data_IF_816184789401
#
_entry.id   IF_816184789401
#
_cell.length_a   1.000
_cell.length_b   1.000
_cell.length_c   1.000
_cell.angle_alpha   90.00
_cell.angle_beta   90.00
_cell.angle_gamma   90.00
#
_symmetry.space_group_name_H-M   'P 1'
#
loop_
_entity.id
_entity.type
_entity.pdbx_description
1 polymer ?
#
# COMPACT_ATOMS: atom_id res chain seq x y z
N UNK A 1 -24.88 14.52 -53.68
CA UNK A 1 -23.53 15.54 -53.59
C UNK A 1 -23.57 16.39 -52.63
N UNK A 2 -22.64 15.91 -51.35
CA UNK A 2 -21.22 16.33 -50.91
C UNK A 2 -20.56 15.32 -49.73
N UNK A 3 -19.50 15.18 -50.01
CA UNK A 3 -18.47 14.39 -49.15
C UNK A 3 -18.17 15.10 -48.03
N UNK A 4 -18.12 14.04 -46.65
CA UNK A 4 -17.30 14.49 -45.67
C UNK A 4 -15.14 14.50 -45.80
N UNK A 5 -15.14 15.62 -45.16
CA UNK A 5 -13.93 16.11 -44.76
C UNK A 5 -12.60 14.66 -45.04
N UNK A 6 -11.83 14.88 -45.26
CA UNK A 6 -10.08 14.13 -45.21
C UNK A 6 -9.22 14.46 -44.28
N UNK A 7 -9.25 13.43 -43.26
CA UNK A 7 -8.56 13.56 -42.63
C UNK A 7 -7.24 13.55 -42.56
N UNK A 8 -5.61 14.16 -42.35
CA UNK A 8 -4.35 14.12 -43.06
C UNK A 8 -3.96 12.99 -42.58
N UNK A 9 -3.22 12.18 -43.63
CA UNK A 9 -2.63 10.93 -43.58
C UNK A 9 -0.94 11.44 -43.14
N UNK A 10 -0.90 10.45 -41.75
CA UNK A 10 0.45 10.57 -41.18
C UNK A 10 1.44 9.54 -41.75
N UNK A 11 2.52 9.52 -42.67
CA UNK A 11 3.60 9.10 -43.54
C UNK A 11 4.21 8.58 -42.32
N UNK A 12 4.30 7.41 -42.17
CA UNK A 12 5.09 6.79 -41.39
C UNK A 12 6.08 5.63 -42.03
N UNK A 13 7.05 6.10 -42.48
CA UNK A 13 8.37 5.52 -43.52
C UNK A 13 9.07 4.63 -42.46
N UNK A 14 7.92 3.17 -42.50
CA UNK A 14 8.69 2.06 -42.11
C UNK A 14 9.59 1.67 -43.40
N UNK A 15 10.98 1.01 -43.01
CA UNK A 15 11.48 0.57 -43.86
C UNK A 15 11.39 -1.29 -43.90
N UNK A 16 10.50 -1.72 -44.90
CA UNK A 16 10.23 -3.52 -45.27
C UNK A 16 12.03 -3.77 -45.30
N UNK A 17 12.28 -4.25 -44.26
CA UNK A 17 13.42 -5.55 -44.47
C UNK A 17 13.07 -6.58 -44.30
N UNK A 18 13.24 -7.03 -44.87
CA UNK A 18 12.90 -8.58 -45.57
C UNK A 18 14.41 -9.68 -44.96
N UNK A 19 14.17 -9.56 -43.91
CA UNK A 19 15.53 -10.17 -42.62
C UNK A 19 14.31 -11.69 -42.42
N UNK A 20 15.18 -12.99 -42.81
CA UNK A 20 15.14 -14.02 -42.40
C UNK A 20 15.78 -14.20 -41.02
N UNK A 21 14.70 -14.80 -40.48
CA UNK A 21 15.06 -14.97 -38.07
C UNK A 21 15.66 -16.11 -38.67
N UNK A 22 17.07 -16.10 -37.93
CA UNK A 22 18.08 -17.43 -37.58
C UNK A 22 17.34 -18.20 -36.80
N UNK A 23 17.26 -19.15 -37.38
CA UNK A 23 16.41 -20.81 -36.85
C UNK A 23 17.26 -21.85 -35.80
N UNK A 24 18.45 -20.89 -35.38
CA UNK A 24 19.16 -21.50 -34.33
C UNK A 24 20.31 -20.38 -33.43
N UNK A 25 19.30 -20.86 -32.06
CA UNK A 25 20.03 -19.61 -30.62
C UNK A 25 21.91 -19.73 -31.20
N UNK A 26 22.35 -18.91 -31.54
CA UNK A 26 23.61 -18.92 -30.72
C UNK A 26 23.56 -18.34 -29.51
N UNK A 27 23.49 -19.15 -28.55
CA UNK A 27 24.07 -19.00 -27.18
C UNK A 27 25.04 -18.32 -26.67
N UNK A 28 24.91 -16.71 -26.33
CA UNK A 28 26.52 -15.82 -26.48
C UNK A 28 26.94 -16.82 -24.98
N UNK A 29 28.26 -17.24 -25.39
CA UNK A 29 29.30 -17.67 -24.59
C UNK A 29 29.80 -17.03 -23.41
N UNK A 30 28.57 -17.51 -22.04
CA UNK A 30 28.76 -16.50 -21.11
C UNK A 30 27.41 -16.53 -19.85
N UNK A 31 26.90 -17.63 -20.28
CA UNK A 31 26.28 -18.07 -18.80
C UNK A 31 26.55 -18.86 -17.56
N UNK A 32 28.16 -18.62 -17.61
CA UNK A 32 28.81 -18.72 -16.33
C UNK A 32 28.58 -18.43 -14.90
N UNK A 33 27.28 -18.82 -14.60
CA UNK A 33 27.42 -18.75 -12.51
C UNK A 33 27.71 -19.76 -12.31
N UNK A 34 28.94 -19.96 -11.68
CA UNK A 34 29.23 -20.74 -11.07
C UNK A 34 28.29 -21.22 -9.58
N UNK A 35 27.87 -22.46 -9.26
CA UNK A 35 26.57 -22.77 -8.53
C UNK A 35 25.48 -23.15 -8.88
N UNK A 36 24.54 -23.25 -8.24
CA UNK A 36 22.99 -23.39 -7.92
C UNK A 36 22.06 -22.81 -9.17
N UNK A 37 22.93 -21.31 -9.41
CA UNK A 37 22.18 -20.74 -10.57
C UNK A 37 22.32 -21.29 -11.80
N UNK A 38 23.53 -22.50 -12.17
CA UNK A 38 23.21 -23.38 -13.32
C UNK A 38 22.29 -24.22 -13.77
N UNK A 39 21.42 -24.62 -12.02
CA UNK A 39 20.69 -25.87 -12.23
C UNK A 39 19.12 -25.06 -12.88
N UNK A 40 18.75 -23.74 -12.01
CA UNK A 40 18.07 -23.27 -12.04
C UNK A 40 17.86 -22.66 -13.47
N UNK A 41 18.57 -22.34 -14.42
CA UNK A 41 18.47 -21.77 -15.40
C UNK A 41 18.52 -23.25 -16.71
N UNK A 42 19.00 -24.26 -16.33
CA UNK A 42 18.87 -24.94 -16.91
C UNK A 42 17.28 -25.81 -16.90
N UNK A 43 16.52 -25.77 -15.60
CA UNK A 43 15.39 -26.16 -15.79
C UNK A 43 14.69 -25.35 -16.28
N UNK A 44 14.94 -24.10 -16.53
CA UNK A 44 14.13 -22.98 -16.91
C UNK A 44 14.13 -22.90 -18.46
N UNK A 45 15.35 -23.80 -18.73
CA UNK A 45 15.24 -23.66 -20.14
C UNK A 45 14.92 -25.07 -21.02
N UNK A 46 14.70 -25.80 -19.88
CA UNK A 46 13.92 -27.10 -20.10
C UNK A 46 12.25 -27.00 -20.40
N UNK A 47 11.79 -25.82 -19.31
CA UNK A 47 10.91 -25.68 -19.77
C UNK A 47 10.20 -25.04 -20.99
N UNK A 48 10.98 -24.10 -21.05
CA UNK A 48 10.94 -23.69 -22.79
C UNK A 48 10.84 -24.54 -24.00
N UNK A 49 11.48 -25.63 -23.50
CA UNK A 49 11.71 -26.74 -24.91
C UNK A 49 10.21 -26.98 -24.72
N UNK A 50 9.92 -27.51 -23.45
CA UNK A 50 8.30 -28.16 -23.53
C UNK A 50 7.49 -27.06 -23.97
N UNK A 51 7.20 -25.47 -22.95
CA UNK A 51 6.51 -24.46 -23.94
C UNK A 51 6.65 -24.46 -25.26
N UNK A 52 8.19 -24.54 -26.20
CA UNK A 52 7.82 -24.54 -27.29
C UNK A 52 7.31 -25.97 -28.42
N UNK A 53 7.50 -26.58 -27.86
CA UNK A 53 7.18 -28.10 -28.48
C UNK A 53 5.05 -28.14 -28.40
N UNK A 54 4.81 -27.49 -27.56
CA UNK A 54 3.34 -27.40 -27.55
C UNK A 54 2.78 -25.82 -28.50
N UNK A 55 3.95 -25.59 -29.08
CA UNK A 55 2.99 -23.79 -30.17
C UNK A 55 2.21 -24.62 -31.08
N UNK A 56 2.65 -25.89 -31.97
CA UNK A 56 2.28 -26.38 -33.02
C UNK A 56 0.60 -26.37 -32.72
N UNK A 57 0.92 -27.08 -31.55
CA UNK A 57 -1.05 -27.83 -30.86
C UNK A 57 -1.60 -26.33 -30.30
N UNK A 58 -1.12 -25.07 -29.99
CA UNK A 58 -1.99 -24.42 -28.87
C UNK A 58 -2.35 -23.46 -30.11
N UNK A 59 -1.35 -23.14 -31.37
CA UNK A 59 -1.39 -22.60 -32.81
C UNK A 59 -3.00 -22.71 -33.23
N UNK A 60 -2.93 -24.01 -33.29
CA UNK A 60 -4.55 -24.92 -34.33
C UNK A 60 -5.48 -24.72 -33.36
N UNK A 61 -5.75 -24.30 -32.19
CA UNK A 61 -6.40 -24.58 -31.28
C UNK A 61 -7.96 -22.95 -32.03
N UNK A 62 -9.25 -23.33 -31.75
CA UNK A 62 -10.32 -22.57 -31.97
C UNK A 62 -9.96 -21.24 -30.28
N UNK A 63 -10.87 -20.09 -30.54
CA UNK A 63 -10.68 -19.45 -29.47
C UNK A 63 -11.64 -20.04 -28.46
N UNK A 64 -12.31 -20.79 -28.46
CA UNK A 64 -13.31 -21.48 -27.99
C UNK A 64 -12.71 -22.74 -27.32
N UNK A 65 -11.78 -23.74 -27.95
CA UNK A 65 -10.43 -24.23 -27.45
C UNK A 65 -9.53 -23.90 -26.81
N UNK A 66 -9.10 -22.46 -26.51
CA UNK A 66 -8.06 -22.39 -25.88
C UNK A 66 -8.86 -21.84 -24.67
N UNK A 67 -10.39 -21.02 -24.61
CA UNK A 67 -10.74 -20.85 -23.28
C UNK A 67 -10.89 -22.22 -22.53
N UNK A 68 -11.32 -23.36 -23.00
CA UNK A 68 -11.70 -24.40 -22.84
C UNK A 68 -10.03 -25.41 -22.23
N UNK A 69 -9.06 -25.30 -22.63
CA UNK A 69 -7.76 -25.28 -21.99
C UNK A 69 -7.85 -24.37 -20.78
N UNK A 70 -7.19 -23.44 -20.66
CA UNK A 70 -7.29 -22.51 -19.94
C UNK A 70 -8.06 -23.07 -18.23
N UNK A 71 -9.58 -23.38 -18.68
CA UNK A 71 -10.39 -23.70 -17.88
C UNK A 71 -9.93 -24.76 -17.51
N UNK A 72 -9.87 -25.72 -17.90
CA UNK A 72 -9.23 -27.40 -17.80
C UNK A 72 -7.94 -26.89 -16.91
N UNK A 73 -6.87 -26.06 -16.73
CA UNK A 73 -5.93 -25.85 -16.14
C UNK A 73 -6.35 -25.26 -14.64
N UNK A 74 -7.51 -24.47 -14.83
CA UNK A 74 -7.43 -23.90 -13.43
C UNK A 74 -8.52 -25.05 -12.31
N UNK A 75 -9.36 -26.12 -12.80
CA UNK A 75 -9.50 -27.02 -12.46
C UNK A 75 -8.36 -27.88 -12.15
N UNK A 76 -7.72 -28.44 -12.58
CA UNK A 76 -6.61 -29.15 -12.10
C UNK A 76 -5.97 -28.22 -11.19
N UNK A 77 -5.40 -26.92 -11.35
CA UNK A 77 -4.47 -26.37 -10.41
C UNK A 77 -6.02 -25.74 -8.90
N UNK A 78 -6.92 -25.47 -9.02
CA UNK A 78 -7.81 -25.76 -7.71
C UNK A 78 -8.19 -27.41 -7.05
N UNK A 79 -7.89 -28.01 -7.54
CA UNK A 79 -7.90 -29.46 -7.35
C UNK A 79 -6.55 -30.15 -7.03
N UNK A 80 -5.28 -28.82 -6.34
CA UNK A 80 -4.49 -29.62 -5.97
C UNK A 80 -3.10 -29.64 -7.06
N UNK A 81 -3.30 -29.71 -8.11
CA UNK A 81 -1.99 -30.29 -9.05
C UNK A 81 -0.95 -29.20 -8.63
N UNK A 82 0.52 -29.11 -8.57
CA UNK A 82 1.26 -28.35 -8.76
C UNK A 82 1.22 -27.59 -9.68
N UNK A 83 1.45 -26.25 -9.33
CA UNK A 83 1.69 -25.18 -10.28
C UNK A 83 2.60 -25.63 -11.62
N UNK A 84 3.73 -25.95 -10.71
CA UNK A 84 4.74 -26.13 -11.45
C UNK A 84 5.19 -27.79 -12.73
N UNK A 85 3.70 -28.05 -12.37
CA UNK A 85 3.30 -29.19 -13.31
C UNK A 85 2.70 -28.62 -14.83
N UNK A 86 2.26 -27.28 -14.13
CA UNK A 86 0.97 -27.23 -15.06
C UNK A 86 1.67 -25.92 -16.01
N UNK A 87 2.94 -25.05 -15.88
CA UNK A 87 3.15 -23.80 -15.91
C UNK A 87 3.98 -24.42 -17.99
N UNK A 88 4.42 -25.40 -17.90
CA UNK A 88 4.45 -25.73 -19.50
C UNK A 88 3.25 -25.39 -20.74
N UNK A 89 2.26 -26.09 -20.18
CA UNK A 89 0.90 -25.60 -20.64
C UNK A 89 0.30 -24.23 -20.26
N UNK A 90 0.48 -23.80 -19.76
CA UNK A 90 -0.12 -22.48 -19.13
C UNK A 90 0.50 -21.27 -19.79
N UNK A 91 2.14 -21.67 -19.85
CA UNK A 91 2.88 -20.36 -20.65
C UNK A 91 2.96 -20.25 -22.29
N UNK A 92 2.39 -21.92 -22.99
CA UNK A 92 2.19 -21.68 -24.11
C UNK A 92 0.50 -21.61 -24.66
N UNK A 93 -0.04 -21.50 -23.68
CA UNK A 93 -1.95 -20.70 -24.05
C UNK A 93 -1.22 -19.23 -23.74
N UNK A 94 -1.00 -18.57 -22.94
CA UNK A 94 -0.30 -17.16 -22.29
C UNK A 94 0.28 -16.83 -24.05
N UNK A 95 1.07 -17.28 -24.16
CA UNK A 95 2.24 -17.23 -25.44
C UNK A 95 1.39 -16.97 -26.82
N UNK A 96 0.37 -18.11 -27.02
CA UNK A 96 -0.56 -18.49 -28.35
C UNK A 96 -1.88 -16.73 -27.65
N UNK A 97 -2.22 -16.62 -26.87
CA UNK A 97 -3.36 -15.23 -26.38
C UNK A 97 -2.48 -14.31 -26.69
N UNK A 98 -1.60 -13.87 -25.72
CA UNK A 98 -0.91 -12.97 -26.51
C UNK A 98 -0.44 -12.21 -28.47
N UNK A 99 -0.13 -13.71 -28.98
CA UNK A 99 0.35 -13.69 -30.36
C UNK A 99 -1.39 -13.23 -30.76
N UNK A 100 -2.21 -13.98 -30.77
CA UNK A 100 -4.01 -13.51 -31.01
C UNK A 100 -3.83 -12.37 -30.71
N UNK A 101 -4.45 -11.52 -29.39
CA UNK A 101 -4.85 -10.77 -28.76
C UNK A 101 -3.96 -9.38 -29.19
N UNK A 102 -2.77 -9.36 -29.00
CA UNK A 102 -1.70 -8.19 -28.92
C UNK A 102 -1.02 -8.38 -29.91
N UNK A 103 -0.73 -8.97 -31.20
CA UNK A 103 0.14 -9.99 -32.23
C UNK A 103 1.62 -9.72 -31.36
N UNK A 104 1.40 -10.30 -30.36
CA UNK A 104 2.95 -10.07 -29.63
C UNK A 104 2.91 -11.61 -29.04
N UNK A 105 4.19 -12.25 -29.90
CA UNK A 105 4.44 -13.54 -29.51
C UNK A 105 5.54 -13.46 -28.66
N UNK A 106 5.47 -13.89 -27.24
CA UNK A 106 6.77 -13.80 -26.32
C UNK A 106 7.96 -14.92 -26.68
N UNK A 107 9.10 -14.11 -26.58
CA UNK A 107 10.69 -14.14 -26.64
C UNK A 107 10.57 -15.32 -26.06
N UNK A 108 11.64 -16.02 -26.30
CA UNK A 108 12.30 -17.19 -25.55
C UNK A 108 13.07 -16.86 -24.55
N UNK A 109 13.90 -15.37 -24.50
CA UNK A 109 14.22 -14.83 -23.19
C UNK A 109 13.14 -14.56 -22.47
N UNK A 110 11.87 -14.40 -22.65
CA UNK A 110 10.59 -13.73 -21.69
C UNK A 110 10.04 -15.14 -21.31
N UNK A 111 9.78 -16.42 -21.79
CA UNK A 111 9.26 -17.56 -21.25
C UNK A 111 10.86 -18.10 -19.80
N UNK A 112 11.66 -17.97 -20.27
CA UNK A 112 12.63 -18.06 -19.62
C UNK A 112 12.84 -17.01 -17.70
N UNK A 113 12.68 -15.95 -18.01
CA UNK A 113 12.20 -14.78 -17.38
C UNK A 113 11.08 -15.36 -16.37
N UNK A 114 9.88 -15.57 -17.34
CA UNK A 114 8.86 -15.72 -16.69
C UNK A 114 8.62 -17.11 -15.96
N UNK A 115 9.55 -17.73 -16.08
CA UNK A 115 9.83 -19.37 -15.22
C UNK A 115 10.98 -19.08 -14.21
N UNK A 116 11.38 -17.72 -14.18
CA UNK A 116 11.81 -17.33 -13.17
C UNK A 116 11.57 -16.59 -12.09
N UNK A 117 10.40 -16.07 -12.19
CA UNK A 117 9.27 -15.06 -11.64
C UNK A 117 8.80 -16.19 -10.81
N UNK A 118 8.32 -17.10 -11.96
CA UNK A 118 7.36 -18.44 -10.85
C UNK A 118 7.58 -19.19 -9.80
N UNK A 119 9.81 -19.10 -9.86
CA UNK A 119 10.37 -19.73 -8.63
C UNK A 119 10.51 -18.73 -7.80
N UNK A 120 10.08 -17.45 -7.88
CA UNK A 120 10.22 -16.12 -6.75
C UNK A 120 12.03 -15.46 -7.20
N UNK A 121 12.10 -15.44 -8.07
CA UNK A 121 13.33 -14.93 -8.45
C UNK A 121 12.75 -13.78 -8.89
N UNK A 122 14.08 -12.57 -8.46
CA UNK A 122 14.42 -11.01 -9.08
C UNK A 122 14.75 -11.50 -10.80
N UNK A 123 14.03 -11.10 -11.70
CA UNK A 123 14.85 -11.30 -13.05
C UNK A 123 14.63 -10.29 -13.55
N UNK A 124 16.21 -9.68 -13.67
CA UNK A 124 16.98 -8.91 -14.15
C UNK A 124 16.53 -8.90 -15.55
N UNK A 125 15.53 -7.68 -16.30
CA UNK A 125 15.51 -7.61 -17.57
C UNK A 125 15.83 -6.54 -18.16
N UNK A 126 16.37 -5.61 -18.98
CA UNK A 126 16.63 -4.49 -19.55
C UNK A 126 15.59 -3.88 -20.01
N UNK A 127 16.19 -2.95 -19.95
CA UNK A 127 14.51 -1.63 -20.59
C UNK A 127 14.51 -1.97 -21.77
N UNK A 128 13.38 -1.74 -22.48
CA UNK A 128 12.69 -2.61 -23.78
C UNK A 128 12.41 -4.50 -23.82
N UNK A 129 13.26 -5.09 -22.82
CA UNK A 129 12.84 -6.84 -23.17
C UNK A 129 11.51 -7.27 -23.15
N UNK A 130 10.55 -6.05 -22.55
CA UNK A 130 9.37 -6.70 -22.33
C UNK A 130 8.88 -6.97 -20.95
N UNK A 131 9.45 -6.22 -20.03
CA UNK A 131 8.81 -7.14 -18.51
C UNK A 131 7.42 -6.68 -18.63
N UNK A 132 6.48 -6.08 -18.99
CA UNK A 132 5.17 -6.34 -18.80
C UNK A 132 4.30 -7.64 -19.79
N UNK A 133 4.91 -7.64 -20.71
CA UNK A 133 4.66 -8.91 -21.67
C UNK A 133 4.69 -10.29 -20.95
N UNK A 134 6.24 -10.07 -20.14
CA UNK A 134 6.53 -11.31 -19.70
C UNK A 134 6.11 -11.98 -17.87
N UNK A 135 5.59 -10.43 -17.18
CA UNK A 135 4.60 -10.60 -16.59
C UNK A 135 3.33 -11.43 -16.23
N UNK A 136 2.79 -11.82 -17.73
CA UNK A 136 1.29 -12.35 -17.86
C UNK A 136 1.54 -13.40 -18.00
N UNK A 137 2.59 -13.99 -17.79
CA UNK A 137 3.07 -16.06 -17.80
C UNK A 137 2.70 -16.55 -16.35
N UNK A 138 3.40 -15.62 -15.47
CA UNK A 138 3.58 -16.31 -13.65
C UNK A 138 2.34 -15.45 -13.31
N UNK A 139 1.56 -14.48 -13.69
CA UNK A 139 0.10 -13.92 -13.26
C UNK A 139 -0.60 -15.10 -13.49
N UNK A 140 -0.79 -15.17 -14.58
CA UNK A 140 -1.88 -15.87 -14.90
C UNK A 140 -2.02 -17.67 -14.66
N UNK A 141 -0.79 -18.38 -14.16
CA UNK A 141 -0.25 -19.37 -13.44
C UNK A 141 -0.82 -19.15 -12.07
N UNK A 142 -0.34 -18.46 -11.51
CA UNK A 142 -0.83 -18.10 -9.98
C UNK A 142 -1.97 -17.97 -9.88
N UNK A 143 -2.69 -17.12 -10.49
CA UNK A 143 -4.34 -16.85 -10.61
C UNK A 143 -5.26 -18.62 -10.86
N UNK A 144 -4.83 -18.91 -11.41
CA UNK A 144 -5.75 -20.29 -11.57
C UNK A 144 -5.79 -20.83 -10.33
N UNK A 145 -5.10 -20.63 -9.45
CA UNK A 145 -5.31 -21.80 -7.88
C UNK A 145 -6.50 -20.91 -7.41
N UNK A 146 -6.85 -19.62 -7.82
CA UNK A 146 -8.02 -19.02 -7.38
C UNK A 146 -8.03 -18.19 -5.51
N UNK A 147 -7.05 -18.09 -5.81
CA UNK A 147 -6.05 -17.13 -4.64
C UNK A 147 -6.01 -15.74 -4.91
N UNK A 148 -5.82 -15.70 -6.13
CA UNK A 148 -5.35 -14.06 -6.53
C UNK A 148 -3.80 -14.35 -7.14
N UNK A 149 -3.40 -12.97 -7.61
CA UNK A 149 -2.20 -12.61 -8.21
C UNK A 149 -1.95 -11.35 -8.71
N UNK A 150 -1.37 -10.76 -7.39
CA UNK A 150 -1.16 -9.48 -7.34
C UNK A 150 0.13 -8.80 -7.97
N UNK A 151 -0.04 -7.71 -9.05
CA UNK A 151 0.81 -6.75 -9.72
C UNK A 151 1.03 -5.31 -9.03
N UNK A 152 2.06 -5.13 -8.05
CA UNK A 152 2.67 -3.99 -8.22
C UNK A 152 3.79 -3.49 -8.57
N UNK A 153 3.38 -2.21 -8.77
CA UNK A 153 4.03 -1.24 -9.76
C UNK A 153 4.24 -0.05 -8.75
N UNK A 154 4.87 0.91 -8.89
CA UNK A 154 5.37 2.34 -8.79
C UNK A 154 4.09 3.70 -8.65
N UNK A 155 3.17 3.81 -9.77
CA UNK A 155 2.14 4.72 -9.71
C UNK A 155 1.05 4.00 -10.51
N UNK A 156 0.18 5.00 -9.97
CA UNK A 156 -1.27 4.41 -10.45
C UNK A 156 -1.24 4.44 -11.94
N UNK A 157 -1.15 5.68 -12.90
CA UNK A 157 -0.98 5.72 -14.57
C UNK A 157 -0.18 3.75 -14.58
N UNK A 158 0.63 3.69 -14.44
CA UNK A 158 1.35 2.90 -14.59
C UNK A 158 0.44 1.29 -14.27
N UNK A 159 -0.02 1.03 -13.18
CA UNK A 159 -1.27 0.00 -13.24
C UNK A 159 -1.73 0.00 -13.44
N UNK A 160 -2.58 0.98 -14.17
CA UNK A 160 -4.09 0.94 -15.12
C UNK A 160 -3.68 0.69 -16.78
N UNK A 161 -2.27 1.41 -17.11
CA UNK A 161 -2.07 1.09 -18.11
C UNK A 161 -1.46 -0.06 -18.64
N UNK A 162 -0.76 -1.19 -17.61
CA UNK A 162 -0.15 -2.42 -17.78
C UNK A 162 -1.27 -3.03 -17.90
N UNK A 163 -2.55 -3.21 -16.87
CA UNK A 163 -3.82 -3.84 -16.81
C UNK A 163 -4.32 -4.06 -18.29
N UNK A 164 -4.93 -2.73 -18.96
CA UNK A 164 -5.47 -2.55 -19.79
C UNK A 164 -5.05 -2.96 -21.00
N UNK A 165 -3.43 -2.41 -21.05
CA UNK A 165 -2.89 -3.56 -22.17
C UNK A 165 -2.89 -4.93 -22.20
N UNK A 166 -2.53 -5.53 -21.04
CA UNK A 166 -2.73 -7.26 -21.16
C UNK A 166 -4.22 -7.41 -20.55
N UNK A 167 -5.00 -6.86 -20.74
CA UNK A 167 -6.78 -7.16 -20.02
C UNK A 167 -6.75 -8.08 -21.66
N UNK A 168 -6.58 -7.98 -22.69
CA UNK A 168 -6.93 -8.62 -24.03
C UNK A 168 -6.28 -10.54 -23.91
N UNK A 169 -5.38 -10.31 -23.36
CA UNK A 169 -4.74 -11.92 -23.24
C UNK A 169 -5.61 -12.75 -21.97
N UNK A 170 -6.00 -11.85 -21.08
CA UNK A 170 -6.67 -12.25 -20.01
C UNK A 170 -8.21 -12.89 -19.99
N UNK A 171 -8.38 -11.84 -20.85
CA UNK A 171 -10.15 -11.97 -20.85
C UNK A 171 -9.91 -13.05 -22.44
N UNK A 172 -9.00 -13.36 -23.57
CA UNK A 172 -9.00 -14.99 -24.11
C UNK A 172 -8.67 -15.88 -23.34
N UNK A 173 -8.33 -16.01 -22.35
CA UNK A 173 -8.11 -16.86 -21.15
C UNK A 173 -9.25 -17.46 -20.05
N UNK A 174 -9.93 -16.14 -20.02
CA UNK A 174 -10.90 -16.30 -19.31
C UNK A 174 -11.22 -15.66 -17.96
N UNK A 175 -9.90 -15.32 -17.76
CA UNK A 175 -9.01 -14.54 -16.45
C UNK A 175 -9.19 -13.33 -15.89
N UNK A 176 -10.00 -12.88 -14.90
CA UNK A 176 -10.66 -11.63 -14.42
C UNK A 176 -9.60 -10.65 -13.78
N UNK A 177 -9.51 -9.44 -14.79
CA UNK A 177 -8.80 -8.37 -14.13
C UNK A 177 -9.37 -6.69 -12.84
N UNK A 178 -8.79 -6.76 -12.12
CA UNK A 178 -9.21 -5.87 -10.95
C UNK A 178 -8.21 -4.53 -11.32
N UNK A 179 -8.72 -3.54 -10.81
CA UNK A 179 -7.34 -2.41 -10.87
C UNK A 179 -7.58 -1.87 -9.75
N UNK A 180 -6.49 -1.18 -8.49
CA UNK A 180 -6.56 -0.94 -7.35
C UNK A 180 -6.15 0.54 -7.01
N UNK A 181 -6.62 1.64 -7.81
CA UNK A 181 -5.83 2.88 -7.45
C UNK A 181 -6.43 3.88 -6.36
N UNK A 182 -5.67 4.89 -6.20
CA UNK A 182 -5.76 6.24 -4.93
C UNK A 182 -6.87 6.42 -4.81
N UNK A 183 -7.86 6.58 -5.67
CA UNK A 183 -9.33 7.06 -5.86
C UNK A 183 -10.19 6.44 -5.66
N UNK A 184 -9.89 4.93 -5.47
CA UNK A 184 -11.15 3.93 -6.27
C UNK A 184 -11.71 3.70 -4.55
N UNK A 185 -12.95 3.60 -4.45
CA UNK A 185 -13.60 3.09 -3.31
C UNK A 185 -14.01 2.32 -2.75
N UNK A 186 -14.27 2.38 -1.36
CA UNK A 186 -14.16 0.52 -0.64
C UNK A 186 -14.30 -0.53 -1.47
N UNK A 187 -16.10 -0.48 -2.31
CA UNK A 187 -16.93 -1.34 -3.27
C UNK A 187 -15.95 -1.71 -4.32
N UNK A 188 -15.11 -0.68 -5.04
CA UNK A 188 -14.36 -0.92 -6.32
C UNK A 188 -12.94 -1.59 -5.70
N UNK A 189 -12.39 -1.31 -4.54
CA UNK A 189 -11.10 -2.16 -3.95
C UNK A 189 -11.47 -3.31 -3.68
N UNK A 190 -12.89 -3.83 -3.34
CA UNK A 190 -13.80 -5.47 -3.28
C UNK A 190 -13.51 -5.93 -4.19
N UNK A 191 -13.95 -5.28 -5.67
CA UNK A 191 -14.45 -5.89 -6.51
C UNK A 191 -12.89 -5.74 -7.50
N UNK A 192 -12.08 -5.43 -7.29
CA UNK A 192 -10.60 -5.26 -7.34
C UNK A 192 -9.72 -6.85 -7.54
N UNK A 193 -9.95 -6.88 -6.12
CA UNK A 193 -9.41 -7.70 -4.94
C UNK A 193 -9.80 -9.12 -5.15
N UNK A 194 -11.05 -8.93 -5.71
CA UNK A 194 -12.27 -10.44 -6.35
C UNK A 194 -11.68 -11.28 -7.31
N UNK A 195 -11.32 -9.58 -8.23
CA UNK A 195 -10.18 -10.24 -9.87
C UNK A 195 -9.64 -12.03 -9.58
N UNK A 196 -9.09 -12.42 -10.69
CA UNK A 196 -8.20 -13.48 -10.44
C UNK A 196 -6.80 -12.92 -10.82
N UNK A 197 -6.83 -11.41 -11.30
CA UNK A 197 -5.36 -10.52 -11.24
C UNK A 197 -5.54 -9.59 -10.57
N UNK A 198 -5.07 -9.13 -9.72
CA UNK A 198 -5.08 -7.36 -9.36
C UNK A 198 -3.33 -7.01 -9.46
N UNK A 199 -4.21 -5.36 -10.35
CA UNK A 199 -3.30 -4.83 -10.82
C UNK A 199 -3.13 -3.43 -9.84
N UNK A 200 -2.20 -3.16 -8.95
CA UNK A 200 -2.03 -1.81 -7.99
C UNK A 200 -0.51 -0.73 -8.24
N UNK A 201 -0.67 -0.33 -6.94
CA UNK A 201 0.83 0.00 -6.61
C UNK A 201 0.67 -0.30 -4.77
N UNK A 202 2.46 -0.87 -4.54
CA UNK A 202 2.68 -0.97 -3.74
C UNK A 202 2.38 -0.42 -2.48
N UNK A 203 1.95 0.99 -2.35
CA UNK A 203 1.56 2.06 -1.41
C UNK A 203 -0.07 1.60 -1.18
N UNK A 204 -1.15 1.35 -2.28
CA UNK A 204 -2.42 0.96 -2.14
C UNK A 204 -2.22 -0.45 -1.69
N UNK A 205 -1.81 -1.18 -1.86
CA UNK A 205 -1.65 -2.81 -1.11
C UNK A 205 -1.30 -2.56 0.36
N UNK A 206 -0.40 -1.83 0.38
CA UNK A 206 -0.18 -1.34 2.21
C UNK A 206 -1.07 -0.68 2.85
N UNK A 207 -1.77 0.39 2.13
CA UNK A 207 -3.32 0.76 2.79
C UNK A 207 -3.84 0.12 2.78
N UNK A 208 -4.48 -0.65 2.02
CA UNK A 208 -5.61 -1.35 1.90
C UNK A 208 -5.48 -2.62 3.40
N UNK A 209 -4.00 -2.96 3.00
CA UNK A 209 -3.66 -3.67 4.14
C UNK A 209 -3.72 -3.59 5.92
N UNK A 210 -3.49 -2.20 5.90
CA UNK A 210 -3.73 -1.72 7.50
C UNK A 210 -5.02 -1.41 7.95
N UNK A 211 -5.66 -0.64 6.70
CA UNK A 211 -7.09 -0.52 6.75
C UNK A 211 -8.16 -1.81 7.28
N UNK A 212 -8.01 -2.57 6.41
CA UNK A 212 -8.40 -4.32 7.11
C UNK A 212 -7.80 -4.69 8.14
N UNK A 213 -6.57 -4.62 8.44
CA UNK A 213 -6.28 -4.74 10.41
C UNK A 213 -6.72 -4.37 10.89
N UNK A 214 -7.03 -2.29 11.03
CA UNK A 214 -7.52 -1.91 11.79
C UNK A 214 -9.04 -2.55 11.86
N UNK A 215 -9.63 -2.81 11.02
CA UNK A 215 -11.41 -3.00 10.48
C UNK A 215 -11.11 -4.21 11.51
N UNK A 216 -10.79 -5.13 11.58
CA UNK A 216 -10.57 -6.64 12.20
C UNK A 216 -10.20 -6.88 13.56
N UNK A 217 -9.21 -5.48 14.02
CA UNK A 217 -9.29 -5.14 15.56
C UNK A 217 -10.06 -4.62 16.17
N UNK A 218 -10.98 -3.42 15.42
CA UNK A 218 -11.92 -3.30 16.04
C UNK A 218 -13.31 -4.08 16.29
N UNK A 219 -13.19 -4.64 14.98
CA UNK A 219 -14.44 -5.80 15.03
C UNK A 219 -14.36 -7.12 16.27
N UNK A 220 -12.77 -7.46 16.43
CA UNK A 220 -12.44 -7.96 17.56
C UNK A 220 -12.48 -7.48 18.90
N UNK A 221 -12.62 -6.72 18.96
CA UNK A 221 -13.07 -5.82 20.30
C UNK A 221 -14.09 -5.66 20.93
N UNK A 222 -15.47 -5.75 19.65
CA UNK A 222 -16.25 -6.31 19.86
C UNK A 222 -17.09 -7.26 20.85
N UNK A 223 -16.25 -8.54 20.82
CA UNK A 223 -15.82 -9.68 20.81
C UNK A 223 -15.66 -9.72 22.21
N UNK A 224 -14.74 -8.94 22.67
CA UNK A 224 -14.52 -8.80 23.98
C UNK A 224 -14.52 -7.91 25.13
N UNK A 225 -15.57 -6.83 24.48
CA UNK A 225 -16.76 -5.73 25.07
C UNK A 225 -18.14 -5.94 25.33
N UNK A 226 -18.60 -7.17 25.71
CA UNK A 226 -20.24 -7.48 25.81
C UNK A 226 -20.40 -7.25 26.89
N UNK A 227 -18.98 -5.85 27.57
CA UNK A 227 -19.80 -5.58 28.86
C UNK A 227 -19.44 -3.89 29.25
N UNK A 228 -19.33 -3.36 27.86
CA UNK A 228 -19.03 -1.80 28.56
C UNK A 228 -19.50 -1.18 26.99
N UNK A 229 -20.46 -0.24 26.95
CA UNK A 229 -20.97 0.38 25.85
C UNK A 229 -20.13 1.82 26.01
N UNK A 230 -19.67 2.70 25.03
CA UNK A 230 -19.52 4.01 25.27
C UNK A 230 -17.98 4.36 24.04
N UNK A 231 -17.46 3.64 22.98
CA UNK A 231 -16.15 4.02 22.53
C UNK A 231 -16.09 3.30 21.22
N UNK A 232 -17.07 2.11 20.58
CA UNK A 232 -17.19 1.29 20.03
C UNK A 232 -18.07 1.69 18.83
N UNK A 233 -18.63 2.71 19.07
CA UNK A 233 -20.27 2.83 18.04
C UNK A 233 -19.65 3.91 16.47
N UNK A 234 -18.39 4.28 17.03
CA UNK A 234 -18.21 5.52 15.26
C UNK A 234 -17.12 4.89 14.61
N UNK A 235 -17.21 3.35 14.67
CA UNK A 235 -16.26 2.32 13.27
C UNK A 235 -16.97 1.26 13.00
N UNK A 236 -18.37 1.26 13.37
CA UNK A 236 -19.14 -0.27 13.18
C UNK A 236 -20.81 0.05 12.82
N UNK A 237 -20.55 1.68 12.11
CA UNK A 237 -22.15 2.38 11.24
C UNK A 237 -22.10 2.09 10.04
N UNK A 238 -21.00 1.36 9.09
CA UNK A 238 -20.85 1.50 7.61
C UNK A 238 -21.14 -0.13 7.14
N UNK A 239 -20.89 -1.02 8.15
CA UNK A 239 -20.78 -2.45 7.24
C UNK A 239 -19.73 -2.84 6.64
N UNK A 240 -18.59 -2.05 7.07
CA UNK A 240 -17.48 -2.04 5.97
C UNK A 240 -16.95 -3.25 6.90
N UNK A 241 -16.57 -4.36 5.29
CA UNK A 241 -15.89 -5.63 5.32
C UNK A 241 -14.52 -5.14 4.66
N UNK A 242 -13.57 -6.50 5.02
CA UNK A 242 -12.05 -6.23 4.56
C UNK A 242 -12.00 -6.12 2.75
N UNK A 243 -11.49 -5.21 2.26
CA UNK A 243 -11.14 -5.46 0.83
C UNK A 243 -10.22 -6.46 0.49
N UNK A 244 -9.35 -6.82 0.78
CA UNK A 244 -8.30 -7.46 0.47
C UNK A 244 -8.65 -8.74 0.96
N UNK A 245 -8.33 -10.07 -0.14
CA UNK A 245 -7.93 -11.97 0.38
C UNK A 245 -7.13 -11.97 0.51
N UNK A 246 -6.56 -13.27 0.82
CA UNK A 246 -5.36 -14.12 1.14
C UNK A 246 -3.79 -13.64 -0.21
N UNK A 247 -2.92 -13.47 0.69
CA UNK A 247 -1.95 -12.38 0.13
C UNK A 247 -1.50 -13.79 -0.84
N UNK A 248 -1.88 -14.07 -1.73
CA UNK A 248 -1.47 -15.62 -2.22
C UNK A 248 0.70 -15.07 -3.17
N UNK A 249 0.10 -14.68 -4.51
CA UNK A 249 1.11 -13.78 -4.94
C UNK A 249 1.49 -12.70 -5.62
N UNK A 250 2.66 -12.06 -5.01
CA UNK A 250 3.04 -10.59 -5.54
C UNK A 250 4.50 -10.88 -6.26
N UNK A 251 3.80 -9.85 -8.02
CA UNK A 251 4.67 -9.66 -8.51
C UNK A 251 5.37 -8.31 -8.50
N UNK A 252 6.26 -7.97 -8.26
CA UNK A 252 6.42 -6.58 -8.32
C UNK A 252 7.52 -6.44 -9.37
N UNK A 253 6.90 -4.77 -10.11
CA UNK A 253 7.38 -4.12 -11.39
C UNK A 253 8.28 -3.27 -10.76
N UNK A 254 9.73 -2.84 -11.59
CA UNK A 254 10.92 -2.28 -10.66
C UNK A 254 10.92 -2.49 -9.11
N UNK A 255 11.29 -3.63 -9.10
CA UNK A 255 11.25 -4.75 -7.85
C UNK A 255 12.94 -3.53 -7.17
N UNK A 256 13.12 -3.29 -7.48
CA UNK A 256 14.66 -2.01 -6.77
C UNK A 256 13.76 -0.88 -6.14
N UNK A 257 13.50 -0.02 -6.96
CA UNK A 257 12.65 0.84 -6.79
C UNK A 257 11.50 0.28 -5.26
N UNK A 258 11.14 -0.32 -5.51
CA UNK A 258 9.42 -0.90 -4.47
C UNK A 258 10.64 -1.25 -3.51
N UNK A 259 11.11 -2.86 -3.39
CA UNK A 259 11.29 -3.29 -2.89
C UNK A 259 12.79 -2.51 -1.67
N UNK A 260 13.69 -2.12 -2.28
CA UNK A 260 14.82 -1.37 -2.02
C UNK A 260 14.49 0.17 -1.32
N UNK A 261 14.18 1.17 -2.26
CA UNK A 261 13.90 2.51 -1.94
C UNK A 261 12.87 3.05 -1.04
N UNK A 262 11.32 2.39 -1.47
CA UNK A 262 10.31 2.79 -1.06
C UNK A 262 10.31 2.04 0.50
N UNK A 263 11.07 0.76 0.52
CA UNK A 263 10.99 0.49 1.49
C UNK A 263 11.78 0.62 2.86
N UNK A 264 12.30 1.73 2.74
CA UNK A 264 12.96 2.41 4.09
C UNK A 264 11.98 3.72 4.99
N UNK A 265 10.51 3.87 4.19
CA UNK A 265 9.81 4.75 4.84
C UNK A 265 8.74 3.78 5.14
N UNK A 266 7.97 3.62 6.20
CA UNK A 266 6.80 2.73 6.10
C UNK A 266 5.64 3.28 6.18
N UNK A 267 4.70 2.89 5.89
CA UNK A 267 3.21 3.54 5.36
C UNK A 267 2.75 4.04 6.43
N UNK A 268 1.92 4.53 6.80
CA UNK A 268 1.03 5.23 7.90
C UNK A 268 -0.46 5.73 8.02
N UNK A 269 -1.28 4.76 8.81
CA UNK A 269 -2.35 5.49 8.54
C UNK A 269 -2.55 6.16 10.16
N UNK A 270 -2.88 7.85 9.87
CA UNK A 270 -3.55 8.39 10.86
C UNK A 270 -4.68 8.03 11.69
N UNK A 271 -4.67 8.26 13.09
CA UNK A 271 -5.94 7.56 14.03
C UNK A 271 -6.88 8.69 14.24
N UNK A 272 -6.87 9.97 13.75
CA UNK A 272 -8.20 11.37 13.83
C UNK A 272 -9.16 11.20 12.84
N UNK A 273 -9.71 11.10 12.62
CA UNK A 273 -11.19 11.63 12.02
C UNK A 273 -11.16 13.05 11.98
N UNK A 274 -11.59 13.10 10.67
CA UNK A 274 -11.77 15.49 10.99
C UNK A 274 -12.36 15.63 12.23
N UNK A 275 -13.54 14.99 12.61
CA UNK A 275 -14.89 15.27 13.71
C UNK A 275 -13.95 15.29 14.91
N UNK A 276 -12.75 14.28 15.03
CA UNK A 276 -12.31 13.96 16.41
C UNK A 276 -11.29 15.07 16.75
N UNK A 277 -10.45 15.68 15.06
CA UNK A 277 -9.76 16.49 15.19
C UNK A 277 -10.42 17.96 15.57
N UNK A 278 -11.48 18.46 14.83
CA UNK A 278 -12.46 19.00 15.61
C UNK A 278 -12.80 19.36 17.05
N UNK A 279 -13.18 18.20 17.36
CA UNK A 279 -13.26 17.96 18.75
C UNK A 279 -12.04 18.40 19.24
N UNK A 280 -11.26 17.71 19.39
CA UNK A 280 -9.92 18.02 19.97
C UNK A 280 -9.67 19.81 20.01
N UNK A 281 -9.42 20.06 19.05
CA UNK A 281 -9.46 21.74 19.02
C UNK A 281 -10.22 22.41 19.74
N UNK A 282 -11.63 21.86 19.65
CA UNK A 282 -12.80 22.71 20.26
C UNK A 282 -12.32 22.56 22.23
N UNK A 283 -12.18 21.15 22.18
CA UNK A 283 -11.75 21.20 23.76
C UNK A 283 -10.76 21.89 24.38
N UNK A 284 -9.30 22.11 23.55
CA UNK A 284 -8.21 22.72 23.98
C UNK A 284 -8.71 24.60 23.86
N UNK A 285 -9.23 25.02 23.20
CA UNK A 285 -10.09 26.69 22.99
C UNK A 285 -10.78 27.03 24.36
N UNK A 286 -11.57 25.77 24.78
CA UNK A 286 -12.58 25.30 25.58
C UNK A 286 -11.75 25.81 26.81
N UNK A 287 -10.72 24.96 27.23
CA UNK A 287 -10.20 24.89 28.18
C UNK A 287 -9.46 26.18 28.65
N UNK A 288 -8.49 26.81 27.26
CA UNK A 288 -7.84 28.27 27.34
C UNK A 288 -8.90 29.32 28.00
N UNK A 289 -10.11 28.95 27.31
CA UNK A 289 -10.96 30.24 27.48
C UNK A 289 -11.65 30.16 28.91
N UNK A 290 -11.63 29.30 29.73
CA UNK A 290 -11.93 28.60 31.07
C UNK A 290 -11.00 28.98 32.56
N UNK A 291 -10.06 28.22 31.85
CA UNK A 291 -8.59 28.07 33.38
C UNK A 291 -8.43 29.40 33.95
N UNK A 292 -8.68 30.76 33.72
CA UNK A 292 -8.84 31.74 34.27
C UNK A 292 -9.95 31.80 35.24
N UNK A 293 -10.66 31.18 35.70
CA UNK A 293 -12.13 31.19 36.61
C UNK A 293 -11.56 30.15 37.47
N UNK A 294 -10.66 29.35 37.53
CA UNK A 294 -9.87 28.18 38.72
C UNK A 294 -9.27 28.91 39.42
N UNK A 295 -9.32 28.97 40.78
CA UNK A 295 -8.80 29.83 41.86
C UNK A 295 -7.85 28.38 42.92
N UNK A 296 -6.54 28.95 42.87
CA UNK A 296 -5.16 27.59 43.45
C UNK A 296 -6.15 27.71 45.16
N UNK A 297 -5.97 26.27 45.95
CA UNK A 297 -6.03 26.11 47.18
C UNK A 297 -7.72 25.93 47.18
N UNK A 298 -8.64 26.59 46.09
CA UNK A 298 -10.06 26.51 46.15
C UNK A 298 -10.60 25.52 45.08
N UNK A 299 -10.00 25.65 44.32
CA UNK A 299 -10.70 24.61 43.11
C UNK A 299 -9.84 23.62 42.40
N UNK A 300 -8.61 23.75 42.89
CA UNK A 300 -7.12 23.02 42.58
C UNK A 300 -6.10 22.62 43.51
N UNK A 301 -5.36 22.12 43.17
CA UNK A 301 -4.01 21.99 43.77
C UNK A 301 -2.68 21.72 42.95
N UNK A 302 -1.42 22.18 43.27
CA UNK A 302 -0.40 21.75 42.35
C UNK A 302 0.83 20.20 43.67
N UNK A 303 0.91 19.58 43.00
CA UNK A 303 1.86 18.90 43.52
C UNK A 303 3.25 19.49 43.52
N UNK A 304 4.10 19.68 44.76
CA UNK A 304 5.32 20.29 44.86
C UNK A 304 6.50 19.94 43.63
N UNK A 305 6.59 18.69 43.50
CA UNK A 305 7.37 17.67 42.61
C UNK A 305 7.47 17.48 41.22
N UNK A 306 6.19 17.07 41.01
CA UNK A 306 6.17 17.20 39.81
C UNK A 306 5.33 18.52 38.79
N UNK A 307 4.88 19.46 39.51
CA UNK A 307 3.93 20.36 39.31
C UNK A 307 2.57 19.93 38.58
N UNK A 308 2.36 18.87 38.56
CA UNK A 308 1.01 18.53 38.35
C UNK A 308 -0.61 19.11 39.19
N UNK A 309 -1.19 19.88 37.89
CA UNK A 309 -2.52 20.53 38.58
C UNK A 309 -3.81 19.41 39.08
N UNK A 310 -4.49 19.04 39.94
CA UNK A 310 -4.95 18.50 39.97
C UNK A 310 -6.60 19.09 40.56
N UNK A 311 -7.34 18.50 40.04
CA UNK A 311 -8.91 19.62 40.59
C UNK A 311 -9.36 18.73 41.58
N UNK A 312 -9.46 19.50 42.25
CA UNK A 312 -10.52 19.25 43.63
C UNK A 312 -11.79 18.75 43.64
N UNK A 313 -12.90 18.53 44.62
CA UNK A 313 -14.38 18.40 44.64
C UNK A 313 -15.01 19.72 43.28
N UNK A 314 -14.58 20.68 44.45
CA UNK A 314 -14.91 22.11 43.76
C UNK A 314 -14.71 22.56 42.31
N UNK A 315 -13.55 22.45 42.34
CA UNK A 315 -13.44 22.29 40.79
C UNK A 315 -13.55 21.63 39.57
N UNK A 316 -13.61 20.35 40.24
CA UNK A 316 -14.66 19.33 39.00
C UNK A 316 -16.53 19.38 39.07
N UNK A 317 -16.27 20.43 39.99
CA UNK A 317 -17.96 21.01 40.31
C UNK A 317 -18.00 22.25 39.17
N UNK A 318 -17.09 22.91 39.19
CA UNK A 318 -17.22 24.21 38.44
C UNK A 318 -16.97 23.61 36.60
N UNK A 319 -16.19 22.73 36.66
CA UNK A 319 -16.56 22.24 35.35
C UNK A 319 -17.71 22.11 34.29
N UNK A 320 -18.42 21.15 35.94
CA UNK A 320 -19.44 20.61 34.87
C UNK A 320 -20.89 21.98 34.64
N UNK A 321 -20.31 23.15 35.12
CA UNK A 321 -21.18 23.98 35.54
C UNK A 321 -21.00 24.78 34.32
N UNK A 322 -19.73 24.41 33.55
CA UNK A 322 -19.26 25.81 32.48
C UNK A 322 -20.13 24.77 30.96
N UNK A 323 -20.44 26.69 30.43
CA UNK A 323 -20.74 25.91 29.38
C UNK A 323 -20.21 25.23 28.22
N UNK A 324 -20.82 24.87 27.21
CA UNK A 324 -20.07 23.55 26.48
C UNK A 324 -20.88 23.90 25.01
N UNK A 325 -19.70 24.17 23.86
CA UNK A 325 -20.21 23.57 22.56
C UNK A 325 -20.74 22.38 22.24
N UNK A 326 -21.85 22.40 21.21
CA UNK A 326 -22.28 21.44 21.10
C UNK A 326 -21.23 20.16 20.55
N UNK A 327 -20.35 20.12 19.60
CA UNK A 327 -19.09 19.48 19.24
C UNK A 327 -18.38 18.62 20.36
N UNK A 328 -18.43 20.04 21.09
CA UNK A 328 -17.83 18.81 23.06
C UNK A 328 -18.63 18.23 23.73
N UNK A 329 -20.25 17.85 23.65
CA UNK A 329 -20.82 17.22 24.13
C UNK A 329 -20.59 15.78 24.13
N UNK A 330 -19.39 14.99 23.03
CA UNK A 330 -19.25 13.92 23.12
C UNK A 330 -18.07 13.66 23.75
N UNK A 331 -17.28 14.67 24.71
CA UNK A 331 -16.35 14.29 25.23
C UNK A 331 -17.01 13.85 26.41
N UNK A 332 -15.39 13.04 27.22
CA UNK A 332 -16.01 12.40 28.48
C UNK A 332 -15.86 13.79 29.25
N UNK A 333 -16.73 13.26 30.83
CA UNK A 333 -16.17 14.28 31.65
C UNK A 333 -14.77 14.24 32.54
N UNK A 334 -13.72 12.91 32.68
CA UNK A 334 -12.33 12.59 32.70
C UNK A 334 -11.63 13.37 31.68
N UNK A 335 -12.09 13.45 30.96
CA UNK A 335 -11.26 14.16 29.80
C UNK A 335 -10.95 15.63 29.50
N UNK A 336 -12.48 16.02 29.93
CA UNK A 336 -12.81 17.66 30.66
C UNK A 336 -11.78 18.50 31.61
N UNK A 337 -11.80 17.01 32.81
CA UNK A 337 -10.53 17.24 33.31
C UNK A 337 -9.46 17.62 33.19
N UNK A 338 -8.96 16.69 32.57
CA UNK A 338 -7.54 16.77 32.06
C UNK A 338 -6.96 18.11 30.80
N UNK A 339 -7.92 18.36 30.50
CA UNK A 339 -8.09 19.80 29.47
C UNK A 339 -7.89 20.62 30.54
N UNK A 340 -8.96 20.74 31.70
CA UNK A 340 -8.83 21.96 31.90
C UNK A 340 -7.51 22.33 33.02
N UNK A 341 -7.18 20.80 33.57
CA UNK A 341 -6.22 20.68 34.51
C UNK A 341 -4.56 21.19 33.90
N UNK A 342 -4.85 21.12 32.43
CA UNK A 342 -3.97 21.46 31.29
C UNK A 342 -4.11 22.96 31.27
N UNK A 343 -5.44 23.25 30.71
CA UNK A 343 -5.32 24.92 30.80
C UNK A 343 -4.57 26.05 32.01
N UNK A 344 -4.93 25.48 33.60
CA UNK A 344 -4.71 26.23 34.21
C UNK A 344 -3.44 26.12 34.61
N UNK A 345 -2.56 24.62 34.21
CA UNK A 345 -1.21 24.71 33.92
C UNK A 345 -0.51 25.56 32.98
N UNK A 346 -1.28 25.33 31.94
CA UNK A 346 -0.47 26.81 30.87
C UNK A 346 -0.66 28.03 31.32
N UNK A 347 -2.05 28.62 31.94
CA UNK A 347 -2.06 29.67 32.53
C UNK A 347 -1.42 30.25 33.51
N UNK A 348 -1.15 29.22 34.45
CA UNK A 348 -0.09 29.48 35.82
C UNK A 348 1.35 29.68 35.62
N UNK A 349 1.98 28.87 35.08
CA UNK A 349 3.24 28.80 34.93
C UNK A 349 4.29 28.90 33.59
N UNK A 350 3.04 29.56 32.45
CA UNK A 350 3.81 29.46 31.27
C UNK A 350 3.40 30.36 30.72
N UNK A 351 4.36 31.80 30.46
CA UNK A 351 4.02 33.04 30.16
C UNK A 351 4.76 33.55 28.95
N UNK A 352 4.26 34.37 27.96
CA UNK A 352 4.74 35.23 27.17
C UNK A 352 6.26 35.96 26.93
N UNK A 353 7.28 36.26 26.82
CA UNK A 353 8.55 36.54 26.91
C UNK A 353 9.41 36.00 28.19
N UNK A 354 8.74 34.89 28.50
CA UNK A 354 9.30 34.26 29.72
C UNK A 354 9.62 32.56 29.30
N UNK A 355 8.99 31.63 28.92
CA UNK A 355 8.85 30.15 28.62
C UNK A 355 8.81 30.47 27.21
N UNK A 356 8.04 31.52 26.65
CA UNK A 356 7.89 31.33 24.75
C UNK A 356 7.54 32.38 24.18
N UNK A 357 7.78 32.79 22.88
CA UNK A 357 7.93 33.69 22.39
C UNK A 357 6.55 32.95 21.13
N UNK A 358 5.79 34.18 20.66
CA UNK A 358 4.96 34.28 19.76
C UNK A 358 6.03 34.67 18.39
N UNK A 359 6.11 34.27 17.24
CA UNK A 359 6.81 34.52 15.92
C UNK A 359 6.06 33.65 14.79
N UNK A 360 5.83 34.50 14.12
CA UNK A 360 5.11 33.94 12.74
C UNK A 360 3.74 33.39 12.73
N UNK A 361 3.30 33.86 13.75
CA UNK A 361 2.31 32.29 14.48
C UNK A 361 2.32 31.57 14.75
N UNK A 362 3.73 31.19 15.36
CA UNK A 362 4.07 30.19 16.14
C UNK A 362 4.36 30.33 17.23
N UNK A 363 4.35 29.05 18.41
CA UNK A 363 5.33 29.44 19.65
C UNK A 363 6.47 29.11 19.60
N UNK A 364 7.54 29.23 19.78
CA UNK A 364 8.93 29.30 19.92
C UNK A 364 9.13 29.03 21.63
N UNK A 365 9.78 27.76 21.64
CA UNK A 365 10.46 27.91 23.64
C UNK A 365 11.30 28.56 23.45
N UNK A 366 11.93 29.72 24.86
CA UNK A 366 12.58 29.66 25.67
C UNK A 366 13.55 28.73 26.36
N UNK A 367 14.82 28.38 26.21
CA UNK A 367 15.37 27.49 26.70
C UNK A 367 15.59 28.34 28.52
N UNK A 368 15.59 27.99 29.01
CA UNK A 368 15.73 28.66 30.68
C UNK A 368 16.74 28.85 31.25
N UNK A 369 17.98 28.16 30.78
CA UNK A 369 19.46 28.41 31.30
C UNK A 369 20.47 29.10 30.16
N UNK A 370 20.05 29.48 28.66
CA UNK A 370 20.95 30.42 27.92
C UNK A 370 19.83 30.94 27.23
N UNK A 371 18.40 30.93 27.76
CA UNK A 371 17.69 32.57 27.22
C UNK A 371 17.64 31.83 24.98
N UNK A 372 17.83 30.91 24.33
CA UNK A 372 18.33 30.73 23.16
C UNK A 372 16.57 30.09 22.98
N UNK A 373 16.43 30.56 21.85
CA UNK A 373 15.21 30.15 20.79
C UNK A 373 15.22 28.83 20.47
N UNK A 374 14.75 28.17 21.06
CA UNK A 374 14.68 26.57 20.59
C UNK A 374 13.65 26.53 19.50
N UNK A 375 13.83 26.76 18.20
CA UNK A 375 12.83 26.55 16.95
C UNK A 375 12.47 24.91 16.81
N UNK A 376 11.43 24.76 16.22
CA UNK A 376 10.96 23.51 15.80
C UNK A 376 10.79 22.27 16.95
N UNK A 377 11.15 22.86 18.09
CA UNK A 377 10.93 22.22 19.57
C UNK A 377 9.45 22.28 20.18
N UNK A 378 8.46 21.11 20.36
CA UNK A 378 7.52 21.05 21.11
C UNK A 378 7.33 20.99 22.61
N UNK A 379 6.72 21.53 23.41
CA UNK A 379 6.64 20.84 25.04
C UNK A 379 5.65 19.24 24.79
N UNK A 380 5.44 17.91 25.15
CA UNK A 380 4.52 16.93 25.31
C UNK A 380 3.31 17.21 25.97
N UNK A 381 2.38 15.90 26.00
CA UNK A 381 1.44 15.80 26.47
C UNK A 381 0.32 17.50 26.40
N UNK A 382 0.50 17.69 25.42
CA UNK A 382 -0.78 18.35 24.64
C UNK A 382 -0.59 19.81 25.60
N UNK A 383 0.76 19.99 26.32
CA UNK A 383 0.86 21.48 26.59
C UNK A 383 1.13 22.40 25.44
N UNK A 384 1.78 22.14 24.39
CA UNK A 384 1.86 22.84 23.72
C UNK A 384 0.89 23.63 23.03
N UNK A 385 0.17 22.33 22.63
CA UNK A 385 -1.42 22.72 21.74
C UNK A 385 -2.09 23.48 22.74
N UNK A 386 -2.16 23.67 24.21
CA UNK A 386 -3.07 24.38 25.10
C UNK A 386 -2.05 25.89 24.98
N UNK A 387 -1.00 25.89 25.32
CA UNK A 387 -0.24 27.43 24.47
C UNK A 387 -0.76 28.03 23.57
N UNK A 388 -0.69 27.26 22.23
CA UNK A 388 -1.87 28.09 20.88
C UNK A 388 -2.82 27.97 21.19
N UNK A 389 -3.88 27.07 21.87
CA UNK A 389 -5.10 28.09 22.49
C UNK A 389 -4.99 29.33 23.25
N UNK A 390 -4.12 28.86 24.32
CA UNK A 390 -4.20 30.42 25.09
C UNK A 390 -4.26 31.72 24.51
N UNK A 391 -3.18 31.73 23.80
CA UNK A 391 -2.23 32.44 22.52
C UNK A 391 -3.40 33.41 21.10
N UNK A 392 -4.72 31.97 21.32
CA UNK A 392 -5.73 32.22 20.38
C UNK A 392 -4.86 31.85 19.12
N UNK A 393 -4.18 31.18 18.79
CA UNK A 393 -3.11 30.53 17.52
C UNK A 393 -4.12 29.42 17.22
N UNK A 394 -3.38 28.46 15.88
CA UNK A 394 -4.05 27.41 15.17
C UNK A 394 -3.31 26.00 15.76
N UNK A 395 -4.23 25.35 16.42
CA UNK A 395 -3.92 24.27 17.49
C UNK A 395 -3.64 22.94 16.52
N UNK A 396 -1.84 22.78 17.32
CA UNK A 396 -1.35 21.90 16.21
C UNK A 396 -1.79 20.77 17.04
N UNK A 397 -2.80 19.89 16.22
CA UNK A 397 -3.42 18.56 16.65
C UNK A 397 -2.51 17.44 15.99
N UNK A 398 -1.21 16.52 17.14
CA UNK A 398 -0.86 15.29 15.94
C UNK A 398 -1.69 14.82 15.47
N UNK A 399 -1.42 14.19 14.14
CA UNK A 399 -2.22 12.90 13.51
C UNK A 399 -1.95 11.63 14.07
N UNK A 400 -2.13 11.32 15.58
CA UNK A 400 -2.03 10.12 16.07
C UNK A 400 -1.32 8.69 14.52
N UNK A 401 -0.96 7.85 15.44
CA UNK A 401 -0.77 6.88 14.53
C UNK A 401 -1.74 5.77 14.56
N UNK A 402 -2.51 5.27 13.85
CA UNK A 402 -3.47 4.12 14.22
C UNK A 402 -2.30 2.77 13.90
N UNK A 403 -2.07 2.99 12.79
CA UNK A 403 -1.43 1.62 12.29
C UNK A 403 -0.06 2.15 11.40
N UNK A 404 0.95 1.27 11.07
CA UNK A 404 2.29 0.96 10.46
C UNK A 404 2.36 -0.08 9.68
N UNK A 405 3.20 0.28 8.32
CA UNK A 405 3.79 -1.53 8.12
C UNK A 405 4.61 -0.61 7.14
N UNK A 406 5.71 -1.34 7.06
CA UNK A 406 6.91 -1.61 5.84
C UNK A 406 6.65 -2.28 4.85
N UNK A 407 7.03 -1.33 3.28
CA UNK A 407 6.49 -1.98 2.41
C UNK A 407 7.14 -3.34 2.35
N UNK A 408 8.37 -3.43 3.07
CA UNK A 408 9.14 -4.78 3.14
C UNK A 408 8.41 -5.75 4.02
N UNK A 409 8.14 -5.44 4.96
CA UNK A 409 7.12 -6.69 6.20
C UNK A 409 5.91 -6.83 5.25
N UNK A 410 5.35 -5.83 4.37
CA UNK A 410 3.72 -6.29 3.28
C UNK A 410 4.37 -7.05 2.84
N UNK A 411 5.58 -6.84 1.73
CA UNK A 411 5.65 -8.16 1.01
C UNK A 411 6.10 -9.60 1.22
N UNK A 412 7.12 -9.42 2.87
CA UNK A 412 7.17 -10.65 2.78
C UNK A 412 5.82 -11.55 3.55
N UNK A 413 4.98 -11.06 3.82
CA UNK A 413 3.25 -11.95 4.28
C UNK A 413 3.18 -12.39 2.78
N UNK A 414 3.35 -12.06 1.96
CA UNK A 414 2.90 -13.01 0.66
C UNK A 414 3.28 -14.70 0.17
N UNK A 415 2.61 -15.60 0.33
CA UNK A 415 2.67 -16.56 0.32
C UNK A 415 4.26 -16.85 -0.92
N UNK A 416 4.30 -16.97 -2.32
CA UNK A 416 4.73 -16.51 -3.45
C UNK A 416 5.46 -14.73 -3.80
N UNK A 417 6.52 -14.63 -3.53
CA UNK A 417 7.47 -13.11 -3.82
C UNK A 417 7.92 -13.37 -5.10
N UNK A 418 7.78 -12.45 -6.16
CA UNK A 418 9.23 -12.56 -6.99
C UNK A 418 9.00 -10.73 -7.68
N UNK A 419 10.06 -10.61 -8.14
CA UNK A 419 10.02 -9.25 -9.22
C UNK A 419 10.79 -9.27 -10.43
N UNK A 420 10.83 -7.87 -10.66
CA UNK A 420 11.54 -7.98 -12.12
C UNK A 420 11.84 -6.43 -12.21
N UNK A 421 12.91 -6.33 -12.47
CA UNK A 421 13.54 -4.85 -12.89
C UNK A 421 14.98 -5.14 -13.77
N UNK A 422 15.59 -3.33 -14.46
CA UNK A 422 16.21 -3.36 -15.01
C UNK A 422 17.45 -3.51 -14.34
N UNK A 423 17.69 -3.14 -13.33
CA UNK A 423 18.93 -3.03 -12.49
C UNK A 423 19.31 -3.93 -11.12
N UNK A 424 18.83 -5.09 -10.99
CA UNK A 424 18.61 -6.22 -9.79
C UNK A 424 20.37 -6.46 -9.50
N UNK A 425 21.11 -6.37 -10.20
CA UNK A 425 22.55 -7.19 -10.02
C UNK A 425 23.06 -5.83 -8.91
N UNK A 426 23.40 -4.65 -8.38
CA UNK A 426 23.48 -3.62 -7.60
C UNK A 426 23.02 -4.20 -6.39
N UNK A 427 21.79 -4.30 -6.29
CA UNK A 427 21.05 -4.58 -5.37
C UNK A 427 20.70 -6.50 -4.66
N UNK A 428 21.50 -6.87 -5.35
CA UNK A 428 20.79 -8.91 -5.14
C UNK A 428 21.70 -9.03 -4.17
N UNK A 429 22.74 -8.76 -2.85
CA UNK A 429 22.86 -8.88 -1.65
C UNK A 429 21.68 -8.23 -1.02
N UNK A 430 21.06 -7.50 -1.32
CA UNK A 430 20.26 -6.81 -0.32
C UNK A 430 18.51 -7.94 -0.42
N UNK A 431 18.13 -7.87 -1.54
CA UNK A 431 17.12 -8.71 -1.96
C UNK A 431 16.94 -9.93 -1.61
N UNK A 432 18.36 -10.48 -2.05
CA UNK A 432 18.57 -11.92 -0.73
C UNK A 432 18.50 -12.08 -0.14
N UNK A 433 18.86 -11.21 0.85
CA UNK A 433 19.15 -11.32 2.51
C UNK A 433 18.07 -10.90 3.07
N UNK A 434 16.74 -9.87 2.36
CA UNK A 434 15.40 -9.45 2.93
C UNK A 434 14.84 -10.80 2.79
N UNK A 435 14.40 -10.42 1.44
CA UNK A 435 13.41 -11.26 0.44
C UNK A 435 13.79 -13.05 0.29
N UNK A 436 14.72 -13.52 0.53
CA UNK A 436 15.16 -14.79 0.20
C UNK A 436 15.26 -14.93 -1.32
N UNK A 437 14.91 -14.13 -1.89
CA UNK A 437 14.50 -13.73 -3.53
C UNK A 437 16.17 -13.76 -4.46
N UNK A 438 16.45 -14.73 -5.01
CA UNK A 438 17.65 -14.77 -5.60
C UNK A 438 17.20 -13.89 -7.46
N UNK A 439 18.12 -13.11 -7.53
CA UNK A 439 18.64 -12.69 -9.02
C UNK A 439 18.49 -13.72 -10.18
#
# INVERSE_FOLDING_TARGET
MNQPAIAPTVDSGIPQSSGSLPSTPKIAAGWGVPGTGTIRIRKWLAALKEVASLEHQTRAYSFEQLRKSSLSLRYRAMSGEPLARLLPEAFALVREAGRRALNMRHFDVQIVGGAALFEGCITEMQTGEGKTLTATLPLYLHSLAGHGAHLATVNDYLAERDAEWMRPIYDLLGVSVGVVLTNSTPDERRKAYGSDITYGTAKEFGFDFLRDRLLLRAQGRMQSDFLGEGSAERWTSSGDEPVQRTMHFALVDEADSILIDEARTPLIIGSLGDETRETVIATFRWAAQHAHQFEREEHYTIEDDTHKVELNARGRALVRALPRDEIMRIVSLVDLYEYIERGIKVHTEFFLDRQYVVRDEEIVIVDEFTGRLAEGRKWRDGIHQAIEAKEGLEVSVPTGQAARITVQDLFQRYRHLAGMTGTAATSSPELRKIYKTPV
#
